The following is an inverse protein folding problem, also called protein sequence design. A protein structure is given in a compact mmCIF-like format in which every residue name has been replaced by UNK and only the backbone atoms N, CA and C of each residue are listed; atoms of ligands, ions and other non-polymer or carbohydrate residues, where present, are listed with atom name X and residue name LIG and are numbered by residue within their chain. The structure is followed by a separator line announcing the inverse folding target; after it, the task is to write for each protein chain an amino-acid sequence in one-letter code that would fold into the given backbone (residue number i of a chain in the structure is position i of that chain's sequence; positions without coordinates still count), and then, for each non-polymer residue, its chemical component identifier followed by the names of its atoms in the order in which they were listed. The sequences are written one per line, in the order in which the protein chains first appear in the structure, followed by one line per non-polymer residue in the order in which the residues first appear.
data_IF_423184807386
#
_entry.id   IF_423184807386
#
_cell.length_a   1.000
_cell.length_b   1.000
_cell.length_c   1.000
_cell.angle_alpha   90.00
_cell.angle_beta   90.00
_cell.angle_gamma   90.00
#
_symmetry.space_group_name_H-M   'P 1'
#
loop_
_entity.id
_entity.type
_entity.pdbx_description
1 polymer ?
#
# COMPACT_ATOMS: atom_id res chain seq x y z
N UNK A 1 36.48 -34.89 40.58
CA UNK A 1 36.26 -36.18 40.47
C UNK A 1 35.20 -36.28 41.78
N UNK A 2 34.30 -36.41 41.23
CA UNK A 2 32.98 -37.29 42.20
C UNK A 2 31.90 -38.05 41.49
N UNK A 3 31.77 -38.89 41.18
CA UNK A 3 30.97 -39.89 40.95
C UNK A 3 29.49 -39.81 41.70
N UNK A 4 28.29 -39.92 41.46
CA UNK A 4 27.39 -40.47 41.20
C UNK A 4 26.37 -41.06 42.68
N UNK A 5 25.49 -40.68 43.33
CA UNK A 5 24.43 -41.62 43.66
C UNK A 5 23.18 -41.53 43.42
N UNK A 6 22.43 -42.66 42.63
CA UNK A 6 21.16 -42.19 41.73
C UNK A 6 20.36 -42.58 42.82
N UNK A 7 19.09 -41.61 42.39
CA UNK A 7 17.80 -41.67 43.14
C UNK A 7 16.65 -41.48 42.22
N UNK A 8 16.01 -42.12 42.06
CA UNK A 8 14.79 -42.72 41.51
C UNK A 8 13.96 -42.03 42.09
N UNK A 9 12.52 -41.23 41.18
CA UNK A 9 11.61 -40.25 41.72
C UNK A 9 10.53 -41.17 40.57
N UNK A 10 9.09 -41.64 41.12
CA UNK A 10 8.09 -41.97 40.86
C UNK A 10 7.31 -40.74 39.48
N UNK A 11 7.05 -41.50 38.43
CA UNK A 11 5.71 -40.51 38.16
C UNK A 11 4.52 -40.80 38.92
N UNK A 12 3.83 -40.10 39.30
CA UNK A 12 2.35 -40.09 39.63
C UNK A 12 1.51 -39.41 38.22
N UNK A 13 0.75 -39.83 37.60
CA UNK A 13 -0.27 -39.78 36.55
C UNK A 13 -1.32 -38.75 38.11
N UNK A 14 -2.15 -37.66 37.48
CA UNK A 14 -2.93 -37.37 38.23
C UNK A 14 -3.86 -36.65 36.66
N UNK A 15 -4.98 -37.94 36.95
CA UNK A 15 -6.26 -37.99 36.14
C UNK A 15 -6.94 -36.36 36.46
N UNK A 16 -6.96 -35.54 35.81
CA UNK A 16 -8.10 -34.56 35.61
C UNK A 16 -9.28 -34.85 35.25
N UNK A 17 -10.47 -34.97 35.98
CA UNK A 17 -12.01 -35.11 35.35
C UNK A 17 -12.55 -33.90 35.16
N UNK A 18 -13.02 -34.13 33.85
CA UNK A 18 -13.38 -32.38 33.47
C UNK A 18 -15.03 -33.00 33.21
N UNK A 19 -15.68 -32.33 34.57
CA UNK A 19 -16.89 -32.01 34.40
C UNK A 19 -17.90 -31.73 33.10
N UNK A 20 -18.73 -31.91 32.51
CA UNK A 20 -19.58 -30.73 31.52
C UNK A 20 -20.26 -30.47 32.29
N UNK A 21 -20.54 -29.08 32.18
CA UNK A 21 -22.00 -28.24 32.17
C UNK A 21 -22.45 -27.85 31.16
N UNK A 22 -23.38 -28.17 30.94
CA UNK A 22 -24.47 -27.29 29.69
C UNK A 22 -24.69 -25.78 30.14
N UNK A 23 -24.26 -24.78 29.29
CA UNK A 23 -24.42 -23.52 29.19
C UNK A 23 -25.20 -23.30 27.86
N UNK A 24 -26.45 -22.52 27.79
CA UNK A 24 -27.21 -22.13 26.68
C UNK A 24 -27.02 -21.65 25.38
N UNK A 25 -26.84 -21.65 24.32
CA UNK A 25 -26.84 -20.59 22.87
C UNK A 25 -27.74 -20.11 22.57
N UNK A 26 -27.06 -18.57 23.71
CA UNK A 26 -27.76 -17.67 22.84
C UNK A 26 -26.85 -16.79 21.39
N UNK A 27 -27.77 -16.83 20.51
CA UNK A 27 -27.30 -16.59 19.09
C UNK A 27 -26.88 -15.12 19.03
N UNK A 28 -25.27 -14.98 19.14
CA UNK A 28 -24.94 -13.77 18.35
C UNK A 28 -25.38 -13.39 17.37
N UNK A 29 -26.62 -12.16 17.05
CA UNK A 29 -26.35 -11.89 15.21
C UNK A 29 -25.13 -11.28 14.65
N UNK A 30 -24.45 -11.79 14.00
CA UNK A 30 -23.05 -12.04 12.94
C UNK A 30 -23.40 -10.48 12.44
N UNK A 31 -22.64 -9.02 12.95
CA UNK A 31 -23.09 -7.91 12.20
C UNK A 31 -21.93 -8.34 10.67
N UNK A 32 -22.64 -9.36 9.87
CA UNK A 32 -21.77 -9.65 8.57
C UNK A 32 -21.56 -7.77 7.89
N UNK A 33 -20.39 -7.94 7.74
CA UNK A 33 -19.16 -7.46 7.28
C UNK A 33 -19.44 -7.45 5.24
N UNK A 34 -20.00 -6.58 5.21
CA UNK A 34 -20.70 -6.45 3.89
C UNK A 34 -19.81 -6.86 2.94
N UNK A 35 -19.84 -8.08 2.22
CA UNK A 35 -19.04 -9.22 1.09
C UNK A 35 -19.12 -7.95 -0.11
N UNK A 36 -18.27 -7.78 -0.31
CA UNK A 36 -17.64 -7.27 -1.75
C UNK A 36 -18.64 -8.45 -2.75
N UNK A 37 -19.33 -7.89 -3.32
CA UNK A 37 -20.28 -8.24 -4.53
C UNK A 37 -19.25 -8.30 -6.31
N UNK A 38 -18.85 -9.66 -6.68
CA UNK A 38 -17.92 -9.03 -7.81
C UNK A 38 -18.76 -8.45 -9.20
N UNK A 39 -18.26 -7.41 -9.53
CA UNK A 39 -18.78 -7.38 -10.90
C UNK A 39 -19.95 -5.59 -10.42
N UNK A 40 -19.73 -5.08 -9.33
CA UNK A 40 -19.73 -3.71 -9.26
C UNK A 40 -18.94 -2.64 -10.52
N UNK A 41 -19.29 -1.69 -10.71
CA UNK A 41 -18.47 -0.74 -11.60
C UNK A 41 -17.21 0.01 -10.15
N UNK A 42 -15.96 -0.23 -9.99
CA UNK A 42 -15.07 0.12 -9.34
C UNK A 42 -15.27 2.15 -9.69
N UNK A 43 -15.96 2.64 -10.21
CA UNK A 43 -15.86 3.73 -10.66
C UNK A 43 -17.15 4.55 -10.59
N UNK A 44 -17.16 6.03 -10.33
CA UNK A 44 -18.67 6.36 -10.38
C UNK A 44 -18.88 6.56 -12.05
N UNK A 45 -19.98 6.76 -11.86
CA UNK A 45 -20.45 7.25 -13.54
C UNK A 45 -20.13 8.37 -13.95
N UNK A 46 -19.30 8.73 -14.48
CA UNK A 46 -18.25 9.99 -15.36
C UNK A 46 -19.23 11.38 -15.08
N UNK A 47 -19.38 11.55 -13.98
CA UNK A 47 -19.85 13.16 -13.60
C UNK A 47 -18.48 13.62 -12.97
N UNK A 48 -18.33 15.57 -13.67
CA UNK A 48 -17.62 16.19 -13.53
C UNK A 48 -17.70 16.74 -11.81
N UNK A 49 -16.99 16.41 -10.97
CA UNK A 49 -17.27 16.97 -9.50
C UNK A 49 -16.56 18.26 -9.55
N UNK A 50 -16.59 19.04 -9.02
CA UNK A 50 -16.54 20.47 -8.47
C UNK A 50 -14.86 20.35 -8.58
N UNK A 51 -14.31 19.70 -7.32
CA UNK A 51 -12.22 19.19 -7.93
C UNK A 51 -12.03 18.99 -8.65
N UNK A 52 -12.64 18.10 -10.08
CA UNK A 52 -11.87 17.64 -10.97
C UNK A 52 -11.97 19.26 -11.84
N UNK A 53 -12.67 20.04 -11.89
CA UNK A 53 -12.81 21.46 -12.39
C UNK A 53 -11.50 22.17 -11.61
N UNK A 54 -11.50 22.05 -10.49
CA UNK A 54 -10.99 23.07 -10.00
C UNK A 54 -9.48 22.55 -10.41
N UNK A 55 -9.03 20.87 -10.56
CA UNK A 55 -7.45 20.48 -10.97
C UNK A 55 -7.25 20.82 -12.23
N UNK A 56 -8.48 20.10 -13.21
CA UNK A 56 -8.22 20.65 -14.26
C UNK A 56 -7.85 22.20 -14.90
N UNK A 57 -8.45 23.12 -14.06
CA UNK A 57 -8.42 24.77 -14.70
C UNK A 57 -7.57 25.35 -13.96
N UNK A 58 -6.18 24.53 -13.14
CA UNK A 58 -5.15 24.67 -12.26
C UNK A 58 -4.00 23.58 -13.04
N UNK A 59 -4.22 22.99 -14.13
CA UNK A 59 -3.42 22.07 -14.90
C UNK A 59 -2.63 21.34 -13.96
N UNK A 60 -3.53 20.76 -13.12
CA UNK A 60 -3.32 19.38 -12.50
C UNK A 60 -3.68 18.10 -12.81
N UNK A 61 -4.75 17.72 -13.77
CA UNK A 61 -5.74 16.95 -13.96
C UNK A 61 -5.72 16.72 -15.30
N UNK A 62 -5.77 15.85 -16.28
CA UNK A 62 -6.09 15.65 -17.43
C UNK A 62 -7.87 16.45 -17.54
N UNK A 63 -8.06 16.31 -19.27
CA UNK A 63 -9.68 17.35 -19.00
C UNK A 63 -10.94 16.31 -18.70
N UNK A 64 -12.05 17.01 -18.28
CA UNK A 64 -13.21 16.37 -18.43
C UNK A 64 -13.40 15.88 -20.03
N UNK A 65 -13.67 14.46 -19.90
CA UNK A 65 -13.70 13.65 -21.05
C UNK A 65 -13.04 13.66 -21.88
N UNK A 66 -11.55 13.30 -21.85
CA UNK A 66 -10.54 13.12 -22.29
C UNK A 66 -10.36 11.47 -21.44
N UNK A 67 -9.78 10.68 -22.45
CA UNK A 67 -10.05 9.50 -22.70
C UNK A 67 -8.88 8.97 -20.57
N UNK A 68 -8.06 9.52 -20.92
CA UNK A 68 -6.86 9.66 -19.82
C UNK A 68 -7.83 10.13 -18.47
N UNK A 69 -8.41 11.27 -18.74
CA UNK A 69 -9.67 11.27 -17.61
C UNK A 69 -10.88 10.36 -17.18
N UNK A 70 -11.27 9.29 -18.34
CA UNK A 70 -12.01 8.73 -17.92
C UNK A 70 -11.99 7.54 -17.45
N UNK A 71 -10.10 6.75 -18.12
CA UNK A 71 -9.51 5.72 -16.89
C UNK A 71 -9.26 6.11 -16.28
N UNK A 72 -8.97 7.20 -15.51
CA UNK A 72 -8.90 7.60 -13.88
C UNK A 72 -9.94 7.59 -13.37
N UNK A 73 -11.25 8.09 -13.74
CA UNK A 73 -12.49 7.77 -12.95
C UNK A 73 -13.00 7.09 -12.94
N UNK A 74 -12.85 6.36 -14.07
CA UNK A 74 -13.50 4.22 -13.98
C UNK A 74 -12.73 3.51 -12.97
N UNK A 75 -11.27 3.76 -13.04
CA UNK A 75 -10.82 2.58 -12.46
C UNK A 75 -9.96 3.14 -10.82
N UNK A 76 -9.70 4.66 -10.65
CA UNK A 76 -9.31 5.22 -9.61
C UNK A 76 -10.32 6.44 -9.58
N UNK A 77 -11.05 6.64 -8.64
CA UNK A 77 -12.72 7.31 -8.90
C UNK A 77 -12.08 8.70 -8.20
N UNK A 78 -11.28 8.67 -6.88
CA UNK A 78 -11.25 9.20 -5.69
C UNK A 78 -9.36 9.43 -5.98
N UNK A 79 -8.45 9.41 -7.02
CA UNK A 79 -7.37 9.84 -7.50
C UNK A 79 -7.17 11.28 -7.65
N UNK A 80 -6.23 11.80 -6.69
CA UNK A 80 -5.90 13.79 -6.72
C UNK A 80 -4.66 13.49 -7.05
N UNK A 81 -4.10 14.73 -7.70
CA UNK A 81 -2.88 15.08 -7.50
C UNK A 81 -2.19 14.81 -6.25
N UNK A 82 -0.74 14.53 -6.54
CA UNK A 82 0.09 13.94 -5.43
C UNK A 82 0.32 14.94 -4.08
N UNK A 83 0.71 16.32 -4.43
CA UNK A 83 0.70 17.90 -3.84
C UNK A 83 -0.88 17.59 -3.00
N UNK A 84 -2.01 17.63 -3.81
CA UNK A 84 -3.23 17.62 -2.34
C UNK A 84 -3.40 16.60 -1.84
N UNK A 85 -2.76 15.43 -2.03
CA UNK A 85 -2.99 14.30 -0.97
C UNK A 85 -1.63 14.61 -0.08
N UNK A 86 -0.81 15.40 -0.22
CA UNK A 86 0.25 15.65 0.54
C UNK A 86 -0.13 16.85 1.79
N UNK A 87 -0.71 18.41 1.21
CA UNK A 87 -1.18 19.08 1.79
C UNK A 87 -2.90 18.19 2.49
N UNK A 88 -3.67 17.64 2.25
CA UNK A 88 -4.68 17.14 3.05
C UNK A 88 -4.05 16.55 3.82
N UNK A 89 -3.37 15.74 3.97
CA UNK A 89 -3.04 14.70 5.20
C UNK A 89 -2.30 15.91 6.16
N UNK A 90 -1.39 16.59 5.60
CA UNK A 90 -0.51 17.37 6.60
C UNK A 90 -2.00 18.40 7.30
N UNK A 91 -2.56 18.72 6.53
CA UNK A 91 -3.76 19.56 7.50
C UNK A 91 -4.47 18.98 8.09
N UNK A 92 -4.62 17.61 8.23
CA UNK A 92 -5.66 16.91 9.28
C UNK A 92 -4.22 16.69 10.45
N UNK A 93 -3.23 15.94 9.84
CA UNK A 93 -2.37 15.86 11.21
C UNK A 93 -1.44 16.97 11.84
N UNK A 94 -1.05 17.73 11.51
CA UNK A 94 -0.92 19.44 11.87
C UNK A 94 -1.83 19.68 13.13
N UNK A 95 -3.40 19.70 12.26
CA UNK A 95 -3.75 20.15 13.49
C UNK A 95 -4.87 19.45 14.50
N UNK A 96 -4.68 18.61 14.14
CA UNK A 96 -5.72 17.55 15.37
C UNK A 96 -4.27 16.63 16.26
N UNK A 97 -3.07 16.52 15.82
CA UNK A 97 -2.51 15.64 16.62
C UNK A 97 -0.82 15.74 16.10
N UNK A 98 -0.23 16.74 15.52
CA UNK A 98 1.22 17.30 16.16
C UNK A 98 2.20 17.19 15.69
N UNK A 99 1.61 16.55 14.35
CA UNK A 99 2.75 16.58 13.07
C UNK A 99 3.44 17.32 12.70
N UNK A 100 4.44 17.67 12.80
CA UNK A 100 5.64 18.28 12.37
C UNK A 100 6.75 17.98 11.56
N UNK A 101 7.31 18.97 10.71
CA UNK A 101 8.72 18.31 10.23
C UNK A 101 10.01 18.44 11.02
N UNK A 102 9.81 19.03 12.18
CA UNK A 102 10.82 18.53 13.09
C UNK A 102 10.89 17.51 13.48
N UNK A 103 9.92 17.33 14.01
CA UNK A 103 9.39 15.64 15.04
C UNK A 103 9.40 14.65 13.87
N UNK A 104 8.62 15.01 13.07
CA UNK A 104 8.38 13.46 12.17
C UNK A 104 9.59 12.60 11.21
N UNK A 105 9.58 11.72 11.29
CA UNK A 105 9.86 10.71 10.58
C UNK A 105 9.10 9.93 9.14
N UNK A 106 10.00 10.12 8.72
CA UNK A 106 9.35 9.59 7.26
C UNK A 106 9.74 8.36 6.50
N UNK A 107 8.89 7.70 6.35
CA UNK A 107 9.24 6.12 5.60
C UNK A 107 8.40 6.17 4.51
N UNK A 108 9.15 5.88 3.48
CA UNK A 108 8.83 5.67 1.69
C UNK A 108 8.84 4.47 1.38
N UNK A 109 7.86 3.64 0.83
CA UNK A 109 7.75 2.07 -0.05
C UNK A 109 6.77 2.63 -1.00
N UNK A 110 8.25 2.61 -2.11
CA UNK A 110 7.29 2.59 -3.09
C UNK A 110 8.63 1.39 -4.36
N UNK A 111 7.88 1.84 -5.41
CA UNK A 111 8.47 1.09 -7.13
C UNK A 111 10.21 1.72 -7.18
N UNK A 112 11.13 1.30 -7.22
CA UNK A 112 12.23 2.07 -7.53
C UNK A 112 12.13 2.36 -8.79
N UNK A 113 11.58 2.62 -9.83
CA UNK A 113 10.74 2.61 -10.80
C UNK A 113 11.22 4.40 -10.98
N UNK A 114 11.82 5.03 -12.21
CA UNK A 114 12.24 6.63 -12.06
C UNK A 114 11.08 7.45 -11.95
N UNK A 115 10.19 6.93 -12.85
CA UNK A 115 8.72 7.54 -12.66
C UNK A 115 8.30 7.82 -11.58
N UNK A 116 8.73 6.77 -10.35
CA UNK A 116 8.14 7.47 -9.28
C UNK A 116 9.44 8.48 -8.62
N UNK A 117 10.08 9.33 -8.86
CA UNK A 117 10.55 10.18 -8.57
C UNK A 117 11.37 11.41 -9.04
N UNK A 118 10.41 11.34 -9.78
CA UNK A 118 10.86 12.76 -10.88
C UNK A 118 9.75 14.14 -10.06
N UNK A 119 10.02 14.50 -8.81
CA UNK A 119 9.57 15.81 -8.07
C UNK A 119 8.11 16.00 -7.92
N UNK A 120 7.11 15.25 -8.64
CA UNK A 120 5.71 15.75 -8.80
C UNK A 120 4.91 14.45 -8.22
N UNK A 121 5.61 13.21 -7.93
CA UNK A 121 4.94 12.32 -6.99
C UNK A 121 4.87 12.72 -5.74
N UNK A 122 4.15 11.60 -5.05
CA UNK A 122 3.71 11.63 -3.31
C UNK A 122 5.08 11.62 -2.66
N UNK A 123 5.95 10.61 -3.10
CA UNK A 123 7.26 10.30 -2.12
C UNK A 123 7.94 11.59 -2.08
N UNK A 124 8.70 12.54 -3.61
CA UNK A 124 9.20 13.20 -3.39
C UNK A 124 8.52 14.46 -2.85
N UNK A 125 7.62 15.15 -3.07
CA UNK A 125 6.24 15.77 -2.54
C UNK A 125 6.47 15.96 -0.88
N UNK A 126 6.56 14.58 -0.39
CA UNK A 126 6.64 14.19 0.76
C UNK A 126 8.23 14.66 1.52
N UNK A 127 8.75 13.90 1.01
CA UNK A 127 10.20 14.23 0.93
C UNK A 127 11.12 15.44 1.25
N UNK A 128 10.49 16.04 0.11
CA UNK A 128 10.68 18.08 0.03
C UNK A 128 10.32 18.52 1.56
N UNK A 129 8.99 18.27 2.17
CA UNK A 129 8.34 18.71 2.87
C UNK A 129 8.76 18.56 4.64
N UNK A 130 9.02 16.86 4.84
CA UNK A 130 9.61 16.01 5.89
C UNK A 130 11.15 16.06 6.35
N UNK A 131 11.58 16.29 5.20
CA UNK A 131 13.31 16.06 5.12
C UNK A 131 14.00 14.88 4.96
N UNK A 132 14.26 14.39 5.67
CA UNK A 132 15.22 12.91 5.70
C UNK A 132 14.10 11.62 5.33
N UNK A 133 14.79 10.74 4.64
CA UNK A 133 13.41 9.80 4.29
C UNK A 133 14.38 8.41 4.56
N UNK A 134 13.22 7.39 5.33
CA UNK A 134 14.08 5.57 5.27
C UNK A 134 13.31 4.66 4.36
N UNK A 135 14.06 5.00 3.17
CA UNK A 135 13.35 3.95 2.00
C UNK A 135 13.26 2.75 2.61
N UNK A 136 11.95 2.17 2.38
CA UNK A 136 11.64 0.91 2.63
C UNK A 136 10.86 -0.11 1.45
N UNK A 137 10.96 0.37 0.49
CA UNK A 137 10.55 0.09 -1.00
C UNK A 137 11.39 -0.79 -1.60
N UNK A 138 10.82 -1.49 -2.60
CA UNK A 138 11.43 -2.22 -3.76
C UNK A 138 10.52 -2.53 -4.99
N UNK A 139 10.73 -2.92 -5.69
CA UNK A 139 10.30 -3.87 -7.07
C UNK A 139 8.95 -3.97 -6.77
N UNK A 140 7.41 -2.71 -7.23
CA UNK A 140 6.61 -3.23 -6.98
C UNK A 140 6.13 -2.09 -5.83
N UNK A 141 6.88 -1.43 -4.95
CA UNK A 141 6.28 -1.14 -3.57
C UNK A 141 6.18 -1.34 -2.50
N UNK A 142 6.52 -3.05 -2.75
CA UNK A 142 6.52 -3.72 -1.20
C UNK A 142 7.89 -3.24 0.00
N UNK A 143 7.52 -3.11 0.56
CA UNK A 143 8.50 -3.20 2.09
C UNK A 143 9.29 -4.14 2.05
N UNK A 144 10.42 -4.17 1.19
CA UNK A 144 11.16 -5.08 1.27
C UNK A 144 12.29 -5.06 2.55
N UNK A 145 12.51 -3.76 3.68
CA UNK A 145 12.84 -3.84 4.46
C UNK A 145 11.97 -4.52 5.81
N UNK A 146 11.41 -4.92 5.82
CA UNK A 146 10.48 -6.23 6.30
C UNK A 146 10.34 -5.58 7.89
N UNK A 147 10.09 -6.45 8.63
CA UNK A 147 10.05 -6.10 10.25
C UNK A 147 11.20 -5.16 10.99
N UNK A 148 12.45 -6.28 10.63
CA UNK A 148 13.75 -5.69 11.14
C UNK A 148 14.19 -4.29 10.94
N UNK A 149 13.75 -4.13 9.27
CA UNK A 149 13.80 -2.91 8.83
C UNK A 149 13.15 -1.49 9.22
N UNK A 150 11.68 -2.03 9.76
CA UNK A 150 10.90 -1.31 10.78
C UNK A 150 10.90 -0.83 11.91
N UNK A 151 11.23 -1.93 12.46
CA UNK A 151 11.83 -1.46 13.88
C UNK A 151 13.29 -0.38 13.70
N UNK A 152 14.23 -0.92 12.74
CA UNK A 152 14.70 0.54 12.65
C UNK A 152 14.68 1.54 12.68
N UNK A 153 14.00 1.55 11.74
CA UNK A 153 13.23 2.83 11.47
C UNK A 153 12.56 3.38 12.10
N UNK A 154 11.93 3.05 13.40
CA UNK A 154 11.05 3.05 14.51
C UNK A 154 11.70 3.62 15.56
N UNK A 155 13.42 3.21 15.32
CA UNK A 155 14.01 3.29 16.58
C UNK A 155 14.48 4.62 16.19
N UNK A 156 14.55 5.48 14.93
CA UNK A 156 15.12 7.19 15.01
C UNK A 156 14.41 8.11 14.96
N UNK A 157 13.22 7.80 15.28
CA UNK A 157 11.71 8.79 15.96
C UNK A 157 12.61 9.99 16.70
N UNK A 158 12.42 11.47 16.51
CA UNK A 158 12.62 12.17 17.68
C UNK A 158 12.12 11.24 19.17
N UNK A 159 12.09 12.24 20.48
CA UNK A 159 11.55 11.52 21.54
C UNK A 159 10.54 12.67 21.61
N UNK A 160 9.13 11.60 21.67
CA UNK A 160 7.47 12.08 21.56
C UNK A 160 7.65 12.49 20.71
N UNK A 161 8.58 12.05 18.81
CA UNK A 161 8.37 12.70 17.35
C UNK A 161 7.22 11.34 17.00
N UNK A 162 6.58 11.71 15.54
CA UNK A 162 5.89 11.13 14.68
C UNK A 162 6.94 10.48 14.18
N UNK A 163 5.19 9.09 13.48
CA UNK A 163 6.31 8.56 12.08
C UNK A 163 5.07 8.65 11.19
N UNK A 164 5.18 8.84 9.93
CA UNK A 164 4.55 9.11 8.89
C UNK A 164 5.36 7.80 7.96
N UNK A 165 4.37 7.22 7.66
CA UNK A 165 4.93 5.85 6.09
C UNK A 165 4.10 6.18 5.08
N UNK A 166 4.36 6.89 3.88
CA UNK A 166 3.82 6.46 2.50
C UNK A 166 4.09 5.43 2.08
N UNK A 167 3.03 4.60 1.47
CA UNK A 167 3.52 3.40 0.86
C UNK A 167 2.06 2.91 -0.60
N UNK A 168 2.44 2.09 -1.51
CA UNK A 168 2.14 1.39 -2.59
C UNK A 168 2.79 1.17 -3.62
N UNK A 169 1.85 0.90 -4.50
CA UNK A 169 2.00 0.12 -6.05
C UNK A 169 2.26 1.64 -6.47
N UNK A 170 2.65 1.34 -7.94
CA UNK A 170 1.80 2.45 -9.06
C UNK A 170 1.70 1.70 -10.22
N UNK A 171 1.06 2.71 -11.02
CA UNK A 171 0.74 2.08 -12.35
C UNK A 171 0.60 3.01 -13.56
N UNK A 172 0.94 3.30 -14.45
CA UNK A 172 0.98 3.87 -15.79
C UNK A 172 -0.24 4.48 -16.20
N UNK A 173 -0.71 5.53 -16.64
CA UNK A 173 -1.71 5.68 -17.69
C UNK A 173 -1.67 6.56 -18.77
N UNK A 174 -1.90 6.01 -19.74
CA UNK A 174 -1.58 6.67 -20.85
C UNK A 174 -1.77 8.12 -21.50
N UNK A 175 -2.07 9.23 -22.12
CA UNK A 175 -2.72 9.64 -22.32
C UNK A 175 -4.07 9.53 -23.29
N UNK A 176 -4.28 8.66 -24.02
CA UNK A 176 -5.11 7.54 -24.53
C UNK A 176 -5.89 6.97 -23.35
N UNK A 177 -5.57 6.91 -22.31
CA UNK A 177 -6.29 5.85 -21.22
C UNK A 177 -6.11 4.31 -20.97
N UNK A 178 -4.57 4.14 -21.79
CA UNK A 178 -4.73 2.56 -21.66
C UNK A 178 -3.93 2.42 -19.94
N UNK A 179 -4.33 1.99 -19.54
CA UNK A 179 -3.67 1.36 -18.06
C UNK A 179 -2.63 0.53 -18.19
N UNK A 180 -1.78 0.79 -17.12
CA UNK A 180 -0.07 -0.79 -16.95
C UNK A 180 0.81 0.13 -18.14
N UNK A 181 0.51 1.09 -18.35
CA UNK A 181 1.91 1.77 -19.48
C UNK A 181 1.88 3.30 -19.40
N UNK A 182 3.26 3.68 -19.48
CA UNK A 182 3.62 5.53 -19.66
C UNK A 182 4.48 5.92 -21.22
N UNK A 183 4.51 6.90 -21.21
CA UNK A 183 5.31 7.65 -22.45
C UNK A 183 6.85 7.91 -21.53
N UNK A 184 7.64 6.78 -21.87
CA UNK A 184 8.61 7.56 -21.28
C UNK A 184 9.97 8.16 -21.37
N UNK A 185 10.14 9.53 -20.77
CA UNK A 185 11.24 10.19 -21.64
C UNK A 185 12.29 10.04 -22.37
N UNK A 186 12.52 10.30 -23.71
CA UNK A 186 13.61 9.58 -24.24
C UNK A 186 12.81 8.47 -25.60
N UNK A 187 12.05 7.96 -25.01
CA UNK A 187 11.20 6.80 -25.72
C UNK A 187 10.27 6.87 -26.79
N UNK A 188 10.13 6.16 -27.80
CA UNK A 188 9.01 6.62 -28.89
C UNK A 188 7.45 6.00 -28.77
N UNK A 189 7.86 4.84 -27.64
CA UNK A 189 6.41 4.46 -27.16
C UNK A 189 6.21 4.12 -25.99
N UNK A 190 5.23 3.30 -25.50
CA UNK A 190 4.87 3.42 -24.08
C UNK A 190 5.07 2.43 -24.12
N UNK A 191 5.67 2.15 -22.62
CA UNK A 191 6.22 1.06 -22.11
C UNK A 191 5.49 0.72 -20.57
N UNK A 192 5.68 -0.63 -19.71
CA UNK A 192 5.52 -0.76 -18.90
C UNK A 192 5.61 -0.23 -17.59
N UNK A 193 4.09 0.23 -17.08
CA UNK A 193 4.47 0.82 -15.30
C UNK A 193 3.36 0.21 -14.82
N UNK A 194 3.53 -0.74 -13.23
CA UNK A 194 4.62 -1.16 -13.00
C UNK A 194 5.01 -2.23 -13.92
N UNK A 195 6.75 -2.25 -14.22
CA UNK A 195 7.28 -3.19 -15.30
C UNK A 195 7.01 -4.32 -13.90
N UNK A 196 7.44 -4.52 -12.56
CA UNK A 196 7.99 -5.34 -12.24
C UNK A 196 6.45 -6.36 -11.85
N UNK A 197 5.60 -5.30 -11.49
CA UNK A 197 3.92 -5.83 -11.24
C UNK A 197 3.58 -6.61 -12.30
N UNK A 198 3.42 -6.16 -13.80
CA UNK A 198 3.07 -6.68 -15.01
C UNK A 198 3.48 -7.76 -15.53
N UNK A 199 5.66 -7.60 -15.37
CA UNK A 199 6.08 -8.69 -15.35
C UNK A 199 6.32 -10.22 -14.78
N UNK A 200 6.18 -9.90 -13.29
CA UNK A 200 4.88 -11.30 -12.82
C UNK A 200 3.70 -11.94 -12.98
N UNK A 201 2.98 -10.62 -13.71
CA UNK A 201 1.72 -11.47 -13.66
C UNK A 201 2.27 -11.76 -15.19
N UNK A 202 2.51 -11.30 -16.23
CA UNK A 202 2.53 -11.99 -17.38
C UNK A 202 3.63 -13.89 -17.55
N UNK A 203 4.72 -13.83 -15.87
CA UNK A 203 5.04 -14.87 -16.14
C UNK A 203 4.27 -15.86 -15.53
N UNK A 204 3.37 -15.74 -14.56
CA UNK A 204 2.33 -16.26 -13.96
C UNK A 204 0.80 -16.95 -15.39
N UNK A 205 0.62 -15.82 -16.48
CA UNK A 205 0.39 -16.04 -17.39
C UNK A 205 1.05 -17.21 -18.28
N UNK A 206 1.92 -17.18 -18.64
CA UNK A 206 2.86 -18.14 -19.37
C UNK A 206 3.35 -19.34 -18.17
N UNK A 207 2.69 -18.92 -17.21
CA UNK A 207 2.76 -20.77 -16.55
C UNK A 207 3.76 -21.26 -15.55
N UNK A 208 4.46 -19.94 -15.42
CA UNK A 208 5.15 -20.02 -14.10
C UNK A 208 4.99 -20.42 -12.90
N UNK A 209 5.65 -21.57 -12.17
CA UNK A 209 5.14 -22.05 -11.11
C UNK A 209 6.62 -21.99 -10.22
N UNK A 210 6.26 -21.88 -8.76
CA UNK A 210 6.66 -21.95 -7.67
C UNK A 210 7.72 -23.02 -7.76
N UNK A 211 8.75 -22.97 -8.45
CA UNK A 211 9.98 -24.46 -8.33
C UNK A 211 10.63 -24.40 -7.11
N UNK A 212 10.20 -25.19 -6.31
CA UNK A 212 10.89 -24.88 -4.94
C UNK A 212 12.56 -25.70 -4.93
N UNK A 213 13.22 -25.42 -6.05
CA UNK A 213 14.50 -26.26 -6.41
C UNK A 213 14.71 -25.87 -8.15
N UNK A 214 14.57 -24.24 -8.51
CA UNK A 214 14.37 -24.17 -10.00
C UNK A 214 14.95 -23.03 -10.58
N UNK A 215 15.65 -22.41 -9.50
CA UNK A 215 16.40 -21.35 -10.41
C UNK A 215 17.47 -21.21 -9.38
N UNK A 216 18.64 -21.55 -9.33
CA UNK A 216 20.23 -21.56 -8.88
C UNK A 216 20.79 -20.01 -8.94
N UNK A 217 20.28 -19.20 -9.58
CA UNK A 217 20.28 -18.01 -9.51
C UNK A 217 19.57 -17.20 -8.78
N UNK A 218 19.98 -17.60 -7.17
CA UNK A 218 19.30 -16.41 -6.19
C UNK A 218 18.85 -15.00 -5.87
N UNK A 219 19.57 -14.02 -7.06
CA UNK A 219 19.49 -13.06 -7.19
C UNK A 219 18.42 -12.42 -7.80
N UNK A 220 17.30 -12.75 -7.50
CA UNK A 220 16.16 -12.21 -8.14
C UNK A 220 14.72 -12.09 -7.13
N UNK A 221 15.10 -12.19 -5.94
CA UNK A 221 14.28 -12.59 -4.58
C UNK A 221 12.83 -11.63 -4.29
N UNK A 222 13.44 -10.36 -5.05
CA UNK A 222 12.19 -9.48 -4.83
C UNK A 222 11.16 -9.98 -6.26
N UNK A 223 11.43 -10.01 -7.11
CA UNK A 223 10.50 -10.42 -8.42
C UNK A 223 9.75 -11.76 -7.96
N UNK A 224 10.41 -12.22 -7.54
CA UNK A 224 9.82 -14.12 -7.10
C UNK A 224 8.99 -13.92 -5.66
N UNK A 225 9.36 -12.78 -4.88
CA UNK A 225 8.12 -12.77 -3.93
C UNK A 225 7.05 -11.88 -4.83
N UNK A 226 6.61 -11.11 -6.08
CA UNK A 226 5.30 -10.69 -6.44
C UNK A 226 5.19 -11.84 -7.77
N UNK A 227 5.88 -12.60 -8.30
CA UNK A 227 5.22 -13.61 -8.90
C UNK A 227 4.32 -14.64 -8.04
N UNK A 228 5.52 -14.93 -6.85
CA UNK A 228 4.39 -15.72 -5.79
C UNK A 228 3.09 -15.53 -5.25
N UNK A 229 2.76 -13.70 -4.87
CA UNK A 229 2.34 -13.39 -4.49
C UNK A 229 0.71 -13.15 -6.02
N UNK A 230 1.18 -12.65 -7.08
CA UNK A 230 0.35 -12.86 -8.08
C UNK A 230 -0.18 -13.89 -8.58
N UNK A 231 0.43 -15.19 -8.46
CA UNK A 231 0.21 -16.72 -9.21
C UNK A 231 -0.86 -16.91 -8.60
N UNK A 232 -1.90 -16.92 -6.98
CA UNK A 232 -3.06 -17.06 -6.91
C UNK A 232 -4.37 -16.50 -7.56
N UNK A 233 -4.31 -15.36 -8.43
CA UNK A 233 -5.10 -14.39 -8.38
C UNK A 233 -4.79 -13.91 -10.36
N UNK A 234 -4.33 -14.94 -10.71
CA UNK A 234 -4.35 -14.74 -12.53
C UNK A 234 -5.36 -14.89 -12.70
N UNK A 235 -6.25 -16.05 -12.34
CA UNK A 235 -7.89 -15.83 -13.15
C UNK A 235 -8.69 -15.20 -12.72
N UNK A 236 -8.83 -14.43 -11.65
CA UNK A 236 -9.12 -13.45 -10.76
C UNK A 236 -9.12 -11.97 -12.08
N UNK A 237 -7.41 -11.42 -12.12
CA UNK A 237 -7.84 -10.63 -12.29
C UNK A 237 -7.78 -10.58 -14.23
N UNK A 238 -7.37 -11.92 -14.69
CA UNK A 238 -7.47 -12.01 -16.47
C UNK A 238 -9.00 -11.73 -17.07
N UNK A 239 -9.95 -12.03 -15.82
CA UNK A 239 -11.48 -12.06 -16.20
C UNK A 239 -12.30 -10.41 -15.98
N UNK A 240 -11.20 -9.77 -15.25
CA UNK A 240 -11.21 -7.93 -14.84
C UNK A 240 -11.66 -7.42 -16.08
N UNK A 241 -12.34 -6.33 -15.87
CA UNK A 241 -12.99 -5.29 -17.93
C UNK A 241 -11.62 -4.54 -17.73
N UNK A 242 -11.11 -4.78 -16.92
CA UNK A 242 -9.14 -4.03 -17.55
C UNK A 242 -8.57 -5.24 -16.46
N UNK A 243 -7.78 -5.70 -17.00
CA UNK A 243 -6.75 -6.80 -16.20
C UNK A 243 -5.86 -5.84 -15.58
N UNK A 244 -5.15 -4.41 -16.12
CA UNK A 244 -3.77 -3.77 -15.26
C UNK A 244 -4.53 -2.75 -14.59
N UNK A 245 -5.66 -2.61 -14.60
CA UNK A 245 -6.50 -2.21 -13.15
C UNK A 245 -6.74 -3.03 -12.09
N UNK A 246 -7.01 -3.97 -12.44
CA UNK A 246 -7.44 -4.74 -12.01
C UNK A 246 -5.93 -5.55 -10.29
N UNK A 247 -5.26 -5.87 -11.59
CA UNK A 247 -4.22 -6.17 -11.19
C UNK A 247 -3.17 -5.07 -10.24
N UNK A 248 -3.36 -3.94 -10.52
CA UNK A 248 -2.71 -2.73 -9.58
C UNK A 248 -3.64 -2.77 -8.25
N UNK A 249 -4.54 -2.77 -8.13
CA UNK A 249 -5.73 -2.57 -6.94
C UNK A 249 -5.11 -4.11 -5.96
N UNK A 250 -4.81 -5.53 -6.66
CA UNK A 250 -4.27 -6.31 -6.11
C UNK A 250 -3.05 -6.54 -5.63
N UNK A 251 -1.88 -5.57 -5.98
CA UNK A 251 -0.58 -5.47 -6.02
C UNK A 251 -0.69 -3.89 -4.28
N UNK A 252 -1.51 -3.63 -4.52
CA UNK A 252 -1.95 -2.55 -3.26
C UNK A 252 -1.99 -3.83 -2.40
N UNK A 253 -3.24 -4.71 -2.01
CA UNK A 253 -3.44 -5.35 -1.29
C UNK A 253 -2.07 -6.55 -0.56
N UNK A 254 -1.49 -6.55 -1.48
CA UNK A 254 -0.02 -6.93 -1.64
C UNK A 254 1.51 -5.93 -0.49
N UNK A 255 1.22 -4.92 -1.09
CA UNK A 255 1.81 -4.07 -0.68
C UNK A 255 1.44 -3.64 1.27
N UNK A 256 0.03 -3.69 0.92
CA UNK A 256 -1.05 -3.26 2.37
C UNK A 256 -0.06 -4.40 3.32
N UNK A 257 -0.81 -5.68 3.09
CA UNK A 257 -0.49 -6.97 4.01
C UNK A 257 1.06 -6.81 4.26
N UNK A 258 1.77 -6.70 3.95
CA UNK A 258 3.52 -6.36 3.65
C UNK A 258 4.27 -5.35 4.34
N UNK A 259 3.21 -4.48 4.79
CA UNK A 259 3.33 -2.91 5.38
C UNK A 259 2.84 -3.76 7.02
N UNK A 260 1.69 -4.40 7.12
CA UNK A 260 0.98 -3.75 8.23
C UNK A 260 1.57 -5.60 8.68
N UNK A 261 1.74 -6.22 8.25
CA UNK A 261 2.71 -7.27 9.08
C UNK A 261 4.01 -6.73 9.32
N UNK A 262 4.77 -5.92 9.12
CA UNK A 262 5.84 -5.41 9.66
C UNK A 262 5.73 -3.83 10.61
N UNK A 263 4.83 -3.53 10.72
CA UNK A 263 4.29 -2.43 11.58
C UNK A 263 4.65 -2.67 13.22
N UNK A 264 5.42 -1.80 13.56
CA UNK A 264 5.71 -1.70 14.98
C UNK A 264 5.08 -0.10 15.25
N UNK A 265 4.34 -0.17 16.65
CA UNK A 265 4.30 0.85 17.42
C UNK A 265 4.91 1.16 19.03
N UNK A 266 5.77 0.46 18.82
CA UNK A 266 6.68 0.39 20.44
C UNK A 266 7.71 1.20 20.08
N UNK A 267 7.67 2.27 20.17
CA UNK A 267 8.89 3.45 19.62
C UNK A 267 8.77 5.15 20.62
N UNK A 268 8.02 4.87 21.51
CA UNK A 268 7.40 5.95 22.35
C UNK A 268 5.85 6.60 22.26
N UNK A 269 6.00 7.64 22.94
CA UNK A 269 4.34 8.23 23.22
C UNK A 269 3.97 8.83 21.27
N UNK A 270 4.15 8.59 20.26
CA UNK A 270 4.10 9.62 19.54
C UNK A 270 3.22 8.25 18.75
N UNK A 271 2.11 9.01 17.26
CA UNK A 271 1.72 8.39 16.23
C UNK A 271 2.71 7.54 15.49
N UNK A 272 1.99 6.25 15.13
CA UNK A 272 2.66 6.24 13.82
C UNK A 272 1.34 6.44 12.53
N UNK A 273 1.31 6.97 11.62
CA UNK A 273 0.53 7.48 10.44
C UNK A 273 0.97 6.70 9.15
N UNK A 274 0.08 5.91 8.70
CA UNK A 274 0.09 5.14 7.61
C UNK A 274 -0.73 5.53 6.41
N UNK A 275 -0.30 5.84 5.40
CA UNK A 275 -1.20 6.45 4.33
C UNK A 275 -0.61 5.52 2.86
N UNK A 276 -1.36 4.91 2.76
CA UNK A 276 -1.46 3.97 1.61
C UNK A 276 -2.17 4.18 0.61
N UNK A 277 -2.19 3.82 -0.65
CA UNK A 277 -2.33 4.01 -1.98
C UNK A 277 -2.08 3.92 -3.20
N UNK A 278 -2.15 3.84 -4.20
CA UNK A 278 -1.67 3.73 -5.79
C UNK A 278 -1.33 5.04 -6.24
N UNK A 279 -0.05 5.26 -6.79
CA UNK A 279 0.71 6.28 -7.41
C UNK A 279 0.20 5.89 -8.90
N UNK A 280 0.03 7.01 -9.30
CA UNK A 280 -0.71 7.30 -10.69
C UNK A 280 0.20 8.07 -11.48
N UNK A 281 1.01 7.69 -12.86
CA UNK A 281 1.90 7.86 -13.46
C UNK A 281 0.99 8.49 -14.67
N UNK A 282 1.25 10.16 -14.91
CA UNK A 282 0.43 10.04 -15.87
C UNK A 282 1.14 10.84 -17.11
N UNK A 283 2.69 10.63 -17.03
CA UNK A 283 3.64 10.83 -18.59
C UNK A 283 4.01 12.35 -18.17
N UNK A 284 4.40 13.18 -19.10
CA UNK A 284 4.78 14.60 -18.51
C UNK A 284 4.29 15.81 -18.73
N UNK A 285 2.82 15.92 -19.36
CA UNK A 285 1.51 16.75 -19.30
C UNK A 285 0.70 16.96 -17.85
N UNK A 286 0.92 16.49 -17.15
CA UNK A 286 0.27 16.23 -15.37
C UNK A 286 0.92 15.78 -14.45
N UNK A 287 0.62 16.19 -13.15
CA UNK A 287 1.23 15.76 -12.15
C UNK A 287 1.06 13.99 -11.60
N UNK A 288 1.66 13.58 -11.57
CA UNK A 288 1.33 12.12 -10.92
C UNK A 288 0.25 12.48 -9.86
N UNK A 289 -0.78 11.34 -9.88
CA UNK A 289 -1.99 11.16 -8.85
C UNK A 289 -1.53 9.89 -8.03
N UNK A 290 -2.02 10.28 -6.82
CA UNK A 290 -2.22 9.45 -5.68
C UNK A 290 -3.73 8.69 -5.36
N UNK A 291 -3.98 7.89 -5.45
CA UNK A 291 -5.04 7.10 -5.29
C UNK A 291 -5.40 6.58 -3.52
N UNK A 292 -5.70 7.40 -2.84
CA UNK A 292 -5.66 6.96 -1.53
C UNK A 292 -6.43 5.69 -0.72
N UNK A 293 -6.05 4.65 -0.59
CA UNK A 293 -7.13 3.47 0.04
C UNK A 293 -6.74 3.28 1.77
N UNK A 294 -5.21 3.55 2.26
CA UNK A 294 -5.39 3.72 3.67
C UNK A 294 -4.90 5.06 4.10
N UNK A 295 -5.46 5.86 5.17
CA UNK A 295 -4.73 6.99 6.22
C UNK A 295 -5.28 6.92 7.29
N UNK A 296 -4.42 6.44 7.96
CA UNK A 296 -5.10 5.55 9.66
C UNK A 296 -3.48 6.20 10.65
N UNK A 297 -4.24 6.63 11.96
CA UNK A 297 -3.04 6.63 12.95
C UNK A 297 -3.16 5.47 13.93
N UNK A 298 -2.09 5.29 14.49
CA UNK A 298 -1.87 3.77 15.52
C UNK A 298 -1.13 4.30 16.24
N UNK A 299 -1.27 4.03 17.82
CA UNK A 299 -0.30 4.04 18.63
C UNK A 299 -0.09 3.04 20.06
N UNK A 300 0.50 2.50 20.31
CA UNK A 300 0.48 1.30 21.60
C UNK A 300 -0.28 1.60 22.53
N UNK A 301 -1.25 0.76 22.83
CA UNK A 301 -2.33 0.51 23.77
C UNK A 301 -3.62 1.61 23.18
N UNK A 302 -3.41 2.15 22.06
CA UNK A 302 -5.00 3.08 21.92
C UNK A 302 -5.20 2.12 20.54
N UNK A 303 -6.88 2.48 20.46
CA UNK A 303 -7.51 2.02 19.22
C UNK A 303 -7.05 3.08 18.15
N UNK A 304 -7.02 2.30 16.46
CA UNK A 304 -6.99 2.89 15.22
C UNK A 304 -7.71 3.85 14.61
N UNK A 305 -7.36 5.24 14.49
CA UNK A 305 -8.14 6.35 14.31
C UNK A 305 -7.90 6.38 12.35
N UNK A 306 -8.90 5.89 11.89
CA UNK A 306 -9.45 5.75 10.56
C UNK A 306 -9.63 7.67 9.78
N UNK A 307 -8.59 7.80 9.25
CA UNK A 307 -8.26 9.56 8.66
C UNK A 307 -8.92 9.22 7.09
N UNK A 308 -9.16 8.06 6.18
CA UNK A 308 -9.11 8.00 5.24
C UNK A 308 -10.87 9.16 4.59
N UNK A 309 -11.93 8.70 5.31
CA UNK A 309 -12.63 9.88 5.46
C UNK A 309 -12.09 11.34 5.24
N UNK A 310 -11.36 12.39 5.68
CA UNK A 310 -11.00 13.37 5.97
C UNK A 310 -10.22 13.77 4.62
N UNK A 311 -9.25 12.97 4.16
CA UNK A 311 -8.51 12.76 2.84
C UNK A 311 -9.26 12.76 1.85
N UNK A 312 -10.93 12.35 1.98
CA UNK A 312 -11.46 11.93 0.43
C UNK A 312 -12.67 13.47 0.43
N UNK A 313 -12.62 13.97 1.83
CA UNK A 313 -13.49 14.90 1.14
C UNK A 313 -13.26 16.84 1.97
N UNK A 314 -13.56 17.66 0.85
CA UNK A 314 -13.09 18.76 1.75
C UNK A 314 -13.60 19.49 2.37
N UNK A 315 -13.07 19.64 3.58
CA UNK A 315 -13.88 20.44 4.86
C UNK A 315 -13.49 22.03 4.55
#
# INVERSE_FOLDING_TARGET
CRQRAAGKKKKSSAKVTITETAETTETFEDVTATADVPGRPLGREAQETASDRVYHWVGKSPEFGSKCFESLQRYFPDAMPAKVVHNRSRFVLEQEFGFEPGSTLLGSSFCPDEINNQGRDLPVVMRDYYGSVFPMGGLGGVPYVGETGFAAFSSHVADEGHILVAFGPHVGITEDGEVGKVLRKGQCCNSAACGAVTGAYGACCAGWTDSAGGDESGYDLQMDYIKRWVSPHVEAISRAENPMAALTHKSYEMVKDSMFASVNTNFGSGYLCLLGGITLNLGEKYPDHFFPLTFELRREGHETIDLLHEMRQLR
#
